data_IF_759167503531
#
_entry.id   IF_759167503531
#
_cell.length_a   1.000
_cell.length_b   1.000
_cell.length_c   1.000
_cell.angle_alpha   90.00
_cell.angle_beta   90.00
_cell.angle_gamma   90.00
#
_symmetry.space_group_name_H-M   'P 1'
#
loop_
_entity.id
_entity.type
_entity.pdbx_description
1 polymer ?
#
# COMPACT_ATOMS: atom_id res chain seq x y z
N UNK A 1 37.42 9.52 -9.32
CA UNK A 1 35.89 10.73 -9.08
C UNK A 1 34.71 9.98 -9.56
N UNK A 2 34.07 10.12 -8.27
CA UNK A 2 32.58 9.60 -7.97
C UNK A 2 31.96 9.51 -9.22
N UNK A 3 31.58 8.13 -9.43
CA UNK A 3 30.57 7.99 -10.67
C UNK A 3 29.18 8.66 -10.00
N UNK A 4 28.92 10.08 -11.56
CA UNK A 4 27.63 10.58 -11.61
C UNK A 4 26.19 9.43 -11.45
N UNK A 5 25.21 9.76 -10.06
CA UNK A 5 24.41 9.04 -9.63
C UNK A 5 23.68 8.39 -11.06
N UNK A 6 23.47 7.06 -11.12
CA UNK A 6 23.20 6.22 -12.12
C UNK A 6 21.22 6.61 -12.05
N UNK A 7 20.66 7.64 -12.65
CA UNK A 7 19.47 8.32 -12.63
C UNK A 7 19.08 7.71 -14.36
N UNK A 8 17.47 7.83 -14.24
CA UNK A 8 16.99 7.28 -15.15
C UNK A 8 15.53 8.08 -15.09
N UNK A 9 14.72 8.46 -16.13
CA UNK A 9 12.99 9.30 -16.08
C UNK A 9 12.26 8.25 -15.56
N UNK A 10 11.39 8.22 -14.40
CA UNK A 10 10.53 7.70 -13.99
C UNK A 10 8.93 8.59 -15.15
N UNK A 11 8.21 8.53 -15.75
CA UNK A 11 7.10 9.62 -16.01
C UNK A 11 5.94 8.56 -15.34
N UNK A 12 4.72 9.53 -14.84
CA UNK A 12 3.88 8.78 -14.16
C UNK A 12 3.04 9.90 -14.87
N UNK A 13 1.81 9.16 -15.68
CA UNK A 13 0.60 9.83 -16.42
C UNK A 13 -0.85 8.84 -15.11
N UNK A 14 -1.46 10.16 -14.82
CA UNK A 14 -2.80 9.94 -14.38
C UNK A 14 -3.91 10.65 -15.22
N UNK A 15 -4.84 9.76 -15.43
CA UNK A 15 -5.85 10.45 -16.09
C UNK A 15 -7.11 10.60 -15.24
N UNK A 16 -7.69 11.65 -15.10
CA UNK A 16 -8.72 11.85 -14.40
C UNK A 16 -8.54 12.39 -12.81
N UNK A 17 -6.81 12.70 -12.78
CA UNK A 17 -6.51 13.16 -11.89
C UNK A 17 -7.15 14.11 -10.46
N UNK A 18 -8.45 13.63 -10.24
CA UNK A 18 -9.43 14.43 -9.54
C UNK A 18 -9.12 14.75 -7.99
N UNK A 19 -10.00 15.75 -7.28
CA UNK A 19 -9.62 15.94 -5.54
C UNK A 19 -10.05 14.54 -4.95
N UNK A 20 -8.99 14.58 -3.70
CA UNK A 20 -9.54 13.01 -3.44
C UNK A 20 -8.71 12.10 -3.74
N UNK A 21 -8.13 12.16 -5.05
CA UNK A 21 -7.15 11.30 -5.09
C UNK A 21 -5.75 12.16 -5.02
N UNK A 22 -4.65 11.24 -4.10
CA UNK A 22 -3.13 11.04 -4.51
C UNK A 22 -2.15 10.36 -4.56
N UNK A 23 -1.18 10.70 -4.73
CA UNK A 23 0.20 9.41 -5.00
C UNK A 23 1.34 9.58 -4.02
N UNK A 24 1.86 9.19 -3.79
CA UNK A 24 3.33 8.93 -3.02
C UNK A 24 4.40 7.78 -3.89
N UNK A 25 5.37 8.98 -4.38
CA UNK A 25 6.50 8.07 -4.16
C UNK A 25 7.40 8.55 -3.30
N UNK A 26 7.87 6.88 -3.07
CA UNK A 26 8.74 6.65 -2.14
C UNK A 26 9.93 6.06 -2.12
N UNK A 27 11.17 5.52 -1.48
CA UNK A 27 11.98 5.11 -1.44
C UNK A 27 11.57 3.74 -0.05
N UNK A 28 12.32 2.96 0.04
CA UNK A 28 11.88 1.76 0.42
C UNK A 28 12.37 2.01 2.31
N UNK A 29 12.84 3.21 2.26
CA UNK A 29 13.30 4.22 3.54
C UNK A 29 12.08 5.06 3.98
N UNK A 30 11.17 5.37 2.94
CA UNK A 30 9.72 6.23 3.36
C UNK A 30 10.20 7.48 3.30
N UNK A 31 11.08 7.47 1.97
CA UNK A 31 12.03 8.60 1.96
C UNK A 31 11.26 9.49 0.76
N UNK A 32 10.14 10.27 0.65
CA UNK A 32 8.87 10.85 -0.45
C UNK A 32 10.29 11.56 -1.21
N UNK A 33 10.20 10.87 -2.84
CA UNK A 33 10.68 11.86 -3.74
C UNK A 33 9.33 12.34 -4.19
N UNK A 34 8.07 12.26 -4.51
CA UNK A 34 6.99 12.91 -4.98
C UNK A 34 5.94 12.64 -4.83
N UNK A 35 5.20 13.52 -4.35
CA UNK A 35 3.36 13.58 -3.60
C UNK A 35 3.24 14.63 -4.24
N UNK A 36 1.91 14.72 -4.85
CA UNK A 36 1.17 15.22 -5.57
C UNK A 36 -0.68 14.30 -5.11
N UNK A 37 -1.65 15.36 -5.32
CA UNK A 37 -2.66 15.60 -4.99
C UNK A 37 -3.33 16.14 -6.22
N UNK A 38 -4.91 15.31 -6.58
CA UNK A 38 -5.36 15.73 -7.62
C UNK A 38 -6.22 16.76 -7.44
N UNK A 39 -6.34 17.67 -8.81
CA UNK A 39 -7.06 19.13 -8.99
C UNK A 39 -8.03 18.92 -9.74
N UNK A 40 -9.23 19.97 -9.52
CA UNK A 40 -10.11 20.25 -10.10
C UNK A 40 -11.03 20.12 -11.63
N UNK A 41 -9.57 19.54 -12.60
CA UNK A 41 -9.25 19.76 -13.73
C UNK A 41 -9.84 18.29 -13.98
N UNK A 42 -11.09 18.30 -13.68
CA UNK A 42 -12.05 17.17 -14.32
C UNK A 42 -12.03 16.42 -15.73
N UNK A 43 -11.32 15.08 -15.79
CA UNK A 43 -11.26 14.55 -17.18
C UNK A 43 -9.63 15.34 -17.67
N UNK A 44 -9.06 16.27 -17.13
CA UNK A 44 -7.97 16.11 -17.52
C UNK A 44 -6.73 14.62 -17.09
N UNK A 45 -5.59 14.34 -18.27
CA UNK A 45 -4.65 13.97 -17.96
C UNK A 45 -3.76 14.63 -17.22
N UNK A 46 -2.84 14.31 -16.25
CA UNK A 46 -1.64 14.67 -15.60
C UNK A 46 -0.86 14.26 -15.34
N UNK A 47 0.54 14.59 -16.22
CA UNK A 47 2.00 13.92 -16.39
C UNK A 47 2.90 14.53 -15.44
N UNK A 48 3.70 13.68 -14.39
CA UNK A 48 4.46 13.81 -13.69
C UNK A 48 5.76 13.24 -14.03
N UNK A 49 6.85 13.96 -14.14
CA UNK A 49 8.32 12.82 -13.99
C UNK A 49 9.20 13.41 -13.34
N UNK A 50 10.41 12.33 -12.50
CA UNK A 50 11.22 12.80 -11.96
C UNK A 50 12.48 11.54 -12.31
N UNK A 51 13.83 12.57 -12.02
CA UNK A 51 14.93 11.45 -12.13
C UNK A 51 14.97 10.07 -10.95
N UNK A 52 14.92 9.21 -10.80
CA UNK A 52 15.51 7.82 -10.05
C UNK A 52 16.21 7.35 -10.14
N UNK A 53 16.80 6.70 -9.57
CA UNK A 53 18.17 5.64 -9.23
C UNK A 53 17.59 4.55 -9.61
N UNK A 54 18.66 4.37 -10.65
CA UNK A 54 18.37 3.01 -11.33
C UNK A 54 18.67 1.82 -10.57
N UNK A 55 19.34 1.58 -9.69
CA UNK A 55 19.32 0.47 -8.10
C UNK A 55 18.97 0.63 -7.27
N UNK A 56 17.51 1.09 -7.38
CA UNK A 56 16.39 1.46 -5.89
C UNK A 56 15.38 0.58 -6.12
N UNK A 57 14.65 0.08 -5.29
CA UNK A 57 13.31 -0.12 -5.43
C UNK A 57 13.13 0.92 -4.68
N UNK A 58 11.37 1.12 -5.84
CA UNK A 58 10.90 2.40 -5.46
C UNK A 58 9.17 1.95 -5.26
N UNK A 59 8.50 2.39 -4.34
CA UNK A 59 7.00 2.07 -4.16
C UNK A 59 6.21 3.45 -4.62
N UNK A 60 5.53 3.35 -5.53
CA UNK A 60 4.48 4.43 -6.02
C UNK A 60 2.97 4.00 -5.55
N UNK A 61 2.64 5.09 -5.18
CA UNK A 61 1.38 4.31 -4.37
C UNK A 61 0.38 5.64 -4.45
N UNK A 62 -0.66 5.35 -4.85
CA UNK A 62 -1.81 6.13 -5.64
C UNK A 62 -3.17 5.90 -4.38
N UNK A 63 -3.80 6.50 -3.97
CA UNK A 63 -4.56 6.99 -3.55
C UNK A 63 -5.95 7.57 -4.12
N UNK A 64 -7.08 6.41 -4.11
CA UNK A 64 -8.21 7.62 -5.30
C UNK A 64 -9.76 7.18 -3.83
N UNK A 65 -9.88 8.39 -3.32
CA UNK A 65 -10.60 8.28 -1.82
C UNK A 65 -12.31 7.80 -2.71
N UNK A 66 -12.69 8.49 -3.68
CA UNK A 66 -14.15 8.26 -4.60
C UNK A 66 -14.18 7.23 -5.46
N UNK A 67 -13.27 6.12 -5.47
CA UNK A 67 -13.52 5.33 -6.21
C UNK A 67 -13.63 5.86 -7.77
N UNK A 68 -13.51 6.55 -8.01
CA UNK A 68 -13.76 7.18 -9.28
C UNK A 68 -12.85 6.50 -10.63
N UNK A 69 -13.42 6.49 -11.67
CA UNK A 69 -12.86 5.92 -12.67
C UNK A 69 -11.42 6.56 -13.23
N UNK A 70 -10.83 5.97 -12.93
CA UNK A 70 -8.98 6.72 -13.47
C UNK A 70 -8.23 5.64 -14.47
N UNK A 71 -7.06 6.51 -15.15
CA UNK A 71 -6.17 5.27 -15.72
C UNK A 71 -4.75 5.52 -15.08
N UNK A 72 -3.77 4.56 -14.83
CA UNK A 72 -2.76 4.91 -14.58
C UNK A 72 -1.37 4.80 -15.08
N UNK A 73 -0.31 5.34 -15.92
CA UNK A 73 0.55 4.81 -16.44
C UNK A 73 2.03 5.54 -16.08
N UNK A 74 3.20 3.81 -15.54
CA UNK A 74 4.28 4.54 -15.87
C UNK A 74 5.08 4.10 -16.71
N UNK A 75 6.10 5.33 -16.69
CA UNK A 75 7.27 4.53 -17.67
C UNK A 75 8.76 4.74 -16.91
N UNK A 76 9.73 4.01 -16.95
CA UNK A 76 10.48 3.87 -16.79
C UNK A 76 11.97 4.16 -17.86
N UNK A 77 12.32 5.49 -18.28
CA UNK A 77 12.73 5.23 -19.79
C UNK A 77 12.67 5.53 -20.94
N UNK A 78 11.21 6.07 -20.47
CA UNK A 78 10.12 5.85 -21.72
C UNK A 78 9.87 4.67 -22.25
N UNK A 79 9.99 3.52 -21.61
CA UNK A 79 9.58 1.98 -21.15
C UNK A 79 8.43 1.84 -20.17
N UNK A 80 7.01 1.66 -20.94
CA UNK A 80 5.76 1.16 -20.08
C UNK A 80 6.45 0.13 -18.73
N UNK A 81 6.03 -0.02 -17.75
CA UNK A 81 6.09 -0.60 -16.67
C UNK A 81 4.94 -1.05 -16.53
N UNK A 82 4.27 -0.64 -16.22
CA UNK A 82 2.80 0.04 -15.44
C UNK A 82 1.65 0.52 -16.53
N UNK A 83 0.93 -0.20 -17.20
CA UNK A 83 -0.52 0.31 -17.26
C UNK A 83 -1.95 -0.65 -16.87
N UNK A 84 -3.08 0.64 -16.18
CA UNK A 84 -4.07 -0.17 -16.48
C UNK A 84 -5.23 1.09 -15.73
N UNK A 85 -5.89 0.75 -16.24
CA UNK A 85 -7.29 1.96 -15.77
C UNK A 85 -8.24 0.82 -14.83
N UNK A 86 -9.43 1.88 -14.33
CA UNK A 86 -10.17 0.85 -13.35
C UNK A 86 -10.61 1.95 -12.02
N UNK A 87 -11.39 2.13 -10.84
CA UNK A 87 -11.47 2.74 -9.95
C UNK A 87 -11.14 2.00 -8.63
N UNK A 88 -9.51 1.53 -8.45
CA UNK A 88 -8.96 0.94 -7.28
C UNK A 88 -8.92 1.95 -6.63
N UNK A 89 -9.20 1.78 -5.32
CA UNK A 89 -8.89 3.14 -4.03
C UNK A 89 -7.39 3.11 -3.70
N UNK A 90 -6.75 1.70 -3.55
CA UNK A 90 -5.00 2.35 -3.60
C UNK A 90 -4.53 1.37 -5.02
N UNK A 91 -3.52 1.64 -5.21
CA UNK A 91 -2.94 0.77 -6.75
C UNK A 91 -1.52 1.31 -6.14
N UNK A 92 -0.82 0.08 -5.95
CA UNK A 92 0.86 0.19 -5.76
C UNK A 92 1.42 -0.57 -6.40
N UNK A 93 2.46 0.31 -7.10
CA UNK A 93 3.26 -0.15 -8.09
C UNK A 93 4.84 -0.23 -7.71
N UNK A 94 5.47 -1.07 -7.72
CA UNK A 94 7.13 -0.98 -7.43
C UNK A 94 7.89 -1.33 -8.45
N UNK A 95 9.03 -0.65 -8.29
CA UNK A 95 9.65 0.25 -9.52
C UNK A 95 11.18 0.19 -9.60
N UNK A 96 11.43 -0.41 -10.09
CA UNK A 96 13.05 -0.69 -10.35
C UNK A 96 13.90 -1.91 -9.49
N UNK A 97 14.86 -2.27 -9.12
CA UNK A 97 14.84 -3.55 -8.77
C UNK A 97 14.44 -3.90 -7.43
N UNK A 98 13.48 -4.49 -7.11
CA UNK A 98 12.92 -4.46 -5.98
C UNK A 98 13.06 -5.94 -5.24
N UNK A 99 14.23 -6.26 -4.78
CA UNK A 99 14.28 -7.39 -4.28
C UNK A 99 13.82 -7.70 -2.99
N UNK A 100 12.16 -7.30 -3.29
CA UNK A 100 11.83 -8.12 -1.85
C UNK A 100 11.18 -9.54 -2.24
N UNK A 101 12.12 -10.33 -0.77
CA UNK A 101 12.22 -9.61 0.55
C UNK A 101 12.91 -10.96 0.93
N UNK A 102 13.71 -11.04 1.80
CA UNK A 102 14.52 -12.02 2.64
C UNK A 102 14.23 -11.31 4.30
N UNK A 103 12.68 -11.79 4.19
CA UNK A 103 12.80 -11.70 6.24
C UNK A 103 13.80 -12.88 6.59
N UNK A 104 14.65 -12.08 7.77
CA UNK A 104 15.59 -13.57 8.44
C UNK A 104 14.51 -14.64 8.36
N UNK A 105 15.18 -15.58 8.56
CA UNK A 105 14.89 -17.30 8.46
C UNK A 105 14.17 -17.46 9.69
N UNK A 106 13.34 -18.21 9.11
CA UNK A 106 11.88 -18.21 10.12
C UNK A 106 10.81 -17.30 10.29
N UNK A 107 10.91 -16.39 9.31
CA UNK A 107 9.67 -14.82 9.48
C UNK A 107 9.50 -15.11 8.03
N UNK A 108 7.73 -14.61 7.80
CA UNK A 108 7.11 -14.18 7.13
C UNK A 108 7.44 -12.74 6.97
N UNK A 109 7.24 -11.78 5.51
CA UNK A 109 6.86 -10.78 5.21
C UNK A 109 5.28 -10.64 5.49
N UNK A 110 4.53 -9.83 6.62
CA UNK A 110 3.51 -9.44 6.34
C UNK A 110 3.03 -7.57 6.04
N UNK A 111 1.94 -7.60 5.32
CA UNK A 111 2.20 -6.20 4.74
C UNK A 111 0.60 -6.22 5.00
N UNK A 112 0.32 -4.23 5.70
CA UNK A 112 -1.36 -4.17 5.73
C UNK A 112 -1.39 -2.22 5.39
N UNK A 113 -1.56 -2.60 4.25
CA UNK A 113 -2.12 -1.13 4.07
C UNK A 113 -3.67 -0.41 4.39
N UNK A 114 -3.53 0.40 5.26
CA UNK A 114 -4.93 1.14 5.47
C UNK A 114 -5.50 2.50 4.98
N UNK A 115 -6.65 2.47 4.42
CA UNK A 115 -7.03 4.11 4.35
C UNK A 115 -8.06 3.82 5.52
N UNK A 116 -7.98 5.15 6.93
CA UNK A 116 -8.96 5.44 8.48
C UNK A 116 -9.88 5.73 7.39
N UNK A 117 -11.21 6.13 7.89
CA UNK A 117 -12.49 6.31 7.32
C UNK A 117 -12.31 7.56 8.12
N UNK A 118 -13.84 8.25 8.82
CA UNK A 118 -14.26 9.54 9.45
C UNK A 118 -13.59 9.58 11.08
N UNK A 119 -14.07 8.25 11.55
CA UNK A 119 -13.56 7.62 13.03
C UNK A 119 -12.52 6.85 13.26
N UNK A 120 -11.70 7.35 12.97
CA UNK A 120 -10.22 6.77 12.95
C UNK A 120 -9.70 6.45 14.10
N UNK A 121 -10.35 7.01 15.25
CA UNK A 121 -9.98 6.33 17.00
C UNK A 121 -10.54 4.78 17.02
N UNK A 122 -11.56 4.81 16.96
CA UNK A 122 -12.17 3.38 16.56
C UNK A 122 -11.61 1.95 15.48
N UNK A 123 -11.19 2.34 14.74
CA UNK A 123 -10.16 1.10 14.22
C UNK A 123 -8.79 0.82 14.54
N UNK A 124 -8.85 -0.68 14.92
CA UNK A 124 -7.48 -1.15 15.33
C UNK A 124 -7.43 -2.47 14.49
N UNK A 125 -6.10 -2.89 14.26
CA UNK A 125 -5.84 -4.30 14.30
C UNK A 125 -4.41 -4.76 14.81
N UNK A 126 -4.90 -6.76 15.08
CA UNK A 126 -4.22 -7.34 15.71
C UNK A 126 -3.61 -8.78 14.49
N UNK A 127 -2.63 -8.98 14.48
CA UNK A 127 -1.91 -10.19 13.61
C UNK A 127 -1.97 -11.33 14.80
N UNK A 128 -2.20 -12.18 14.50
CA UNK A 128 -2.12 -13.12 15.56
C UNK A 128 -1.40 -15.11 14.90
N UNK A 129 -0.91 -15.07 15.88
CA UNK A 129 0.03 -16.92 15.21
C UNK A 129 -1.02 -17.83 16.24
N UNK A 130 -1.54 -19.24 15.13
CA UNK A 130 -2.32 -20.11 15.74
C UNK A 130 -2.42 -20.55 17.03
N UNK A 131 -1.66 -19.94 17.49
CA UNK A 131 -1.86 -20.29 19.44
C UNK A 131 -2.68 -18.71 20.23
N UNK A 132 -2.93 -17.63 19.12
CA UNK A 132 -3.34 -16.24 19.31
C UNK A 132 -2.32 -15.83 20.31
N UNK A 133 -1.22 -15.63 19.99
CA UNK A 133 0.56 -14.88 20.34
C UNK A 133 0.14 -13.87 19.27
N UNK A 134 0.38 -12.42 20.22
CA UNK A 134 -0.01 -11.51 19.33
C UNK A 134 1.50 -11.11 18.16
N UNK A 135 1.57 -11.13 17.10
CA UNK A 135 2.64 -11.03 16.50
C UNK A 135 3.18 -9.52 16.08
N UNK A 136 2.02 -8.78 15.98
CA UNK A 136 2.08 -7.39 15.55
C UNK A 136 0.53 -6.74 15.77
N UNK A 137 0.41 -4.97 16.28
CA UNK A 137 -0.62 -4.45 16.67
C UNK A 137 -0.71 -3.24 16.53
N UNK A 138 -1.51 -2.43 15.97
CA UNK A 138 -1.76 -1.02 16.07
C UNK A 138 -3.76 -0.26 16.13
N UNK A 139 -3.24 0.73 17.30
CA UNK A 139 -4.59 1.11 17.55
C UNK A 139 -4.11 2.65 17.56
N UNK A 140 -5.23 3.54 17.80
CA UNK A 140 -5.07 4.59 17.94
C UNK A 140 -4.80 5.50 17.23
N UNK A 141 -5.80 5.62 16.17
CA UNK A 141 -5.29 6.32 14.45
C UNK A 141 -6.26 7.23 15.14
N UNK A 142 -5.54 8.72 14.74
CA UNK A 142 -6.24 9.95 15.34
C UNK A 142 -6.68 10.86 13.80
N UNK A 143 -5.93 10.54 12.44
CA UNK A 143 -6.08 11.63 11.17
C UNK A 143 -7.52 10.19 10.54
N UNK A 144 -8.25 11.14 9.84
CA UNK A 144 -9.28 10.99 9.24
C UNK A 144 -8.92 10.30 7.72
N UNK A 145 -9.24 9.69 7.14
CA UNK A 145 -9.46 9.58 5.88
C UNK A 145 -7.93 9.84 5.31
N UNK A 146 -6.95 8.73 6.47
CA UNK A 146 -5.27 9.07 5.99
C UNK A 146 -4.66 7.49 5.86
N UNK A 147 -4.04 7.70 4.90
CA UNK A 147 -3.29 6.10 4.39
C UNK A 147 -2.68 5.58 5.48
N UNK A 148 -2.22 4.60 5.84
CA UNK A 148 -1.04 3.83 6.84
C UNK A 148 -0.78 3.31 6.03
N UNK A 149 0.60 2.44 6.31
CA UNK A 149 1.62 1.38 5.81
C UNK A 149 2.12 0.63 6.91
N UNK A 150 1.79 -0.53 7.35
CA UNK A 150 2.91 -1.53 7.91
C UNK A 150 3.48 -2.21 6.66
N UNK A 151 4.62 -2.54 7.56
CA UNK A 151 5.82 -4.17 6.91
C UNK A 151 6.49 -4.41 7.72
N UNK A 152 6.26 -5.29 8.01
CA UNK A 152 6.78 -6.04 9.20
C UNK A 152 7.15 -7.55 8.92
N UNK A 153 8.50 -7.99 9.47
CA UNK A 153 8.90 -9.13 9.19
C UNK A 153 8.21 -10.34 10.74
N UNK A 154 7.51 -10.99 10.83
CA UNK A 154 6.59 -11.76 11.65
C UNK A 154 7.18 -13.24 12.06
N UNK A 155 7.38 -13.89 13.32
CA UNK A 155 8.46 -14.67 13.11
C UNK A 155 7.19 -15.98 12.94
N UNK A 156 6.80 -16.36 12.18
CA UNK A 156 6.16 -16.92 11.53
C UNK A 156 7.01 -17.54 10.31
N UNK A 157 7.00 -18.84 10.37
CA UNK A 157 7.59 -19.39 8.96
C UNK A 157 6.08 -19.79 8.04
N UNK A 158 6.79 -20.03 6.80
CA UNK A 158 5.64 -20.39 5.58
C UNK A 158 4.76 -21.50 5.60
N UNK A 159 4.63 -22.58 6.83
CA UNK A 159 4.03 -23.64 7.46
C UNK A 159 3.32 -23.76 8.12
N UNK A 160 3.30 -22.38 8.85
CA UNK A 160 2.48 -21.56 10.27
C UNK A 160 1.33 -20.85 9.75
N UNK A 161 0.20 -20.22 10.18
CA UNK A 161 -0.81 -19.77 10.08
C UNK A 161 -0.56 -18.32 10.86
N UNK A 162 -0.74 -17.24 10.39
CA UNK A 162 -1.16 -16.34 11.38
C UNK A 162 -2.71 -15.87 11.01
N UNK A 163 -3.25 -15.09 11.51
CA UNK A 163 -4.66 -14.27 11.64
C UNK A 163 -4.39 -12.73 11.76
N UNK A 164 -5.08 -12.39 10.35
CA UNK A 164 -5.25 -10.26 10.77
C UNK A 164 -7.02 -10.47 11.23
N UNK A 165 -6.58 -9.65 12.51
CA UNK A 165 -7.76 -9.08 12.93
C UNK A 165 -8.31 -8.14 12.93
N UNK A 166 -9.35 -7.28 12.09
CA UNK A 166 -9.32 -5.78 11.84
C UNK A 166 -10.74 -5.54 12.90
N UNK A 167 -10.28 -4.42 13.78
CA UNK A 167 -11.54 -4.27 14.95
C UNK A 167 -11.81 -3.05 14.84
N UNK A 168 -12.95 -2.76 14.49
CA UNK A 168 -14.08 -1.45 14.83
C UNK A 168 -14.59 -1.68 15.98
N UNK A 169 -14.89 -1.20 16.95
CA UNK A 169 -15.17 -0.50 18.08
C UNK A 169 -17.10 -0.52 17.82
N UNK A 170 -17.53 0.53 17.27
CA UNK A 170 -18.53 0.82 17.22
C UNK A 170 -19.21 -0.45 16.27
N UNK A 171 -18.85 -1.07 15.12
CA UNK A 171 -19.13 -1.75 14.48
C UNK A 171 -20.12 -1.46 13.29
N UNK A 172 -19.61 -0.07 12.80
CA UNK A 172 -20.18 0.24 11.49
C UNK A 172 -19.16 0.45 10.29
N UNK A 173 -17.79 -0.37 10.31
CA UNK A 173 -17.17 -0.49 9.40
C UNK A 173 -16.37 1.18 9.09
N UNK A 174 -16.26 0.92 7.56
CA UNK A 174 -15.47 2.13 6.79
C UNK A 174 -14.12 2.45 6.51
N UNK A 175 -13.24 1.38 7.15
CA UNK A 175 -11.86 1.54 7.07
C UNK A 175 -11.56 0.57 5.62
N UNK A 176 -11.03 0.78 4.77
CA UNK A 176 -10.58 0.15 3.59
C UNK A 176 -8.78 -0.50 3.81
N UNK A 177 -8.85 -1.16 3.43
CA UNK A 177 -7.42 -2.22 3.42
C UNK A 177 -6.97 -3.09 2.64
N UNK A 178 -5.77 -2.96 2.44
CA UNK A 178 -5.35 -4.35 1.59
C UNK A 178 -4.42 -5.01 2.70
N UNK A 179 -4.00 -6.34 2.89
CA UNK A 179 -3.27 -6.89 3.47
C UNK A 179 -2.73 -8.10 2.52
N UNK A 180 -1.34 -8.19 2.36
CA UNK A 180 -0.32 -9.23 1.90
C UNK A 180 0.62 -10.22 2.66
N UNK A 181 0.76 -11.20 1.90
CA UNK A 181 1.21 -12.39 3.01
C UNK A 181 2.47 -12.76 2.09
N UNK A 182 3.48 -12.26 2.40
CA UNK A 182 5.07 -13.02 2.04
C UNK A 182 5.06 -11.92 0.31
N UNK A 183 4.37 -11.29 -0.04
CA UNK A 183 4.76 -10.34 -0.81
C UNK A 183 3.58 -10.56 -2.10
N UNK A 184 2.42 -11.76 -1.58
CA UNK A 184 1.41 -11.65 -2.37
C UNK A 184 -0.04 -11.28 -1.49
N UNK A 185 -1.08 -10.43 -2.17
CA UNK A 185 -2.25 -9.55 -1.79
C UNK A 185 -2.98 -11.14 -1.37
N UNK A 186 -3.57 -11.12 -0.21
CA UNK A 186 -4.30 -12.11 0.49
C UNK A 186 -5.75 -11.33 -0.45
N UNK A 187 -6.13 -10.37 0.45
CA UNK A 187 -7.49 -10.04 0.64
C UNK A 187 -7.33 -8.41 0.51
N UNK A 188 -8.63 -7.63 -0.19
CA UNK A 188 -8.66 -6.17 -0.36
C UNK A 188 -10.15 -6.15 0.04
N UNK A 189 -10.51 -4.74 1.09
CA UNK A 189 -12.26 -4.59 0.29
C UNK A 189 -11.92 -3.62 1.75
N UNK A 190 -13.20 -3.06 2.19
CA UNK A 190 -14.01 -1.90 3.01
C UNK A 190 -14.60 -3.21 4.25
N UNK A 191 -14.28 -2.17 5.44
CA UNK A 191 -14.24 -3.14 6.28
C UNK A 191 -16.11 -2.96 6.44
N UNK A 192 -16.82 -4.13 6.76
CA UNK A 192 -18.03 -3.81 6.81
C UNK A 192 -18.57 -4.18 8.33
N UNK A 193 -20.07 -4.02 9.04
CA UNK A 193 -20.36 -3.61 10.21
C UNK A 193 -19.76 -5.10 11.38
N UNK A 194 -19.23 -5.88 10.56
CA UNK A 194 -18.61 -7.47 11.38
C UNK A 194 -16.79 -6.75 11.37
N UNK A 195 -16.54 -7.49 12.31
CA UNK A 195 -15.01 -7.03 12.40
C UNK A 195 -13.98 -8.35 11.59
N UNK A 196 -13.70 -8.49 10.42
CA UNK A 196 -13.31 -9.36 9.62
C UNK A 196 -11.98 -9.90 9.94
N UNK A 197 -11.54 -11.52 10.07
CA UNK A 197 -10.84 -12.32 10.62
C UNK A 197 -10.49 -12.57 9.14
N UNK A 198 -8.72 -12.45 8.92
CA UNK A 198 -8.40 -12.60 7.63
C UNK A 198 -7.52 -13.80 7.75
N UNK A 199 -7.50 -15.02 7.47
CA UNK A 199 -6.08 -15.99 7.78
C UNK A 199 -5.25 -16.12 6.84
N UNK A 200 -3.97 -16.25 6.79
CA UNK A 200 -2.85 -16.18 5.92
C UNK A 200 -1.93 -17.45 6.55
N UNK A 201 -1.37 -17.64 5.78
CA UNK A 201 -0.29 -19.00 5.77
C UNK A 201 -0.53 -20.36 5.33
N UNK A 202 -0.46 -21.02 6.20
CA UNK A 202 -0.83 -22.77 5.31
C UNK A 202 -1.46 -23.46 6.59
N UNK A 203 -2.66 -23.28 6.85
CA UNK A 203 -3.96 -23.55 7.69
C UNK A 203 -4.92 -24.59 7.34
N UNK A 204 -3.98 -25.64 7.18
CA UNK A 204 -4.35 -27.17 7.13
C UNK A 204 -4.22 -28.14 8.27
#
# INVERSE_FOLDING_TARGET
>A
LPQSDNLIPLGIEIGNFQPGMTFVLQDLNKNNLMNEKGSNNEGANEFFSQCVPINKCLKFRMINQNAAATSLSLTLNNIIMYQQGGNNMIQTVEIGVCSITSCPQNHTLFELDIITDNYPERFSWELVDSNKTVLANRNNYEDANKYYYYRECVPVTNNECATLRLIDSYGDGGTFYIVSWDGNVIEEGKQGYNNPEITMGNCR
#
